data_IF_683358651823
#
_entry.id   IF_683358651823
#
_cell.length_a   1.000
_cell.length_b   1.000
_cell.length_c   1.000
_cell.angle_alpha   90.00
_cell.angle_beta   90.00
_cell.angle_gamma   90.00
#
_symmetry.space_group_name_H-M   'P 1'
#
loop_
_entity.id
_entity.type
_entity.pdbx_description
1 polymer ?
#
# COMPACT_ATOMS: atom_id res chain seq x y z
N UNK A 1 19.59 11.85 25.06
CA UNK A 1 19.93 12.59 24.12
C UNK A 1 18.08 12.17 22.94
N UNK A 2 17.72 13.56 22.31
CA UNK A 2 16.63 13.63 21.70
C UNK A 2 16.54 12.38 20.66
N UNK A 3 15.23 11.69 20.84
CA UNK A 3 15.10 10.24 19.49
C UNK A 3 14.30 10.71 18.66
N UNK A 4 14.55 10.19 17.71
CA UNK A 4 13.20 10.10 16.73
C UNK A 4 12.43 8.65 16.82
N UNK A 5 11.08 9.19 16.17
CA UNK A 5 9.96 7.63 16.27
C UNK A 5 11.07 6.55 15.81
N UNK A 6 11.99 6.58 15.07
CA UNK A 6 11.99 5.70 14.73
C UNK A 6 13.32 5.03 15.17
N UNK A 7 14.40 6.07 15.67
CA UNK A 7 15.09 5.60 17.39
C UNK A 7 14.51 5.00 18.32
N UNK A 8 13.26 5.01 18.78
CA UNK A 8 13.05 4.64 19.80
C UNK A 8 12.44 3.18 19.12
N UNK A 9 11.85 3.07 18.13
CA UNK A 9 10.93 1.70 17.71
C UNK A 9 12.65 1.11 17.35
N UNK A 10 13.91 1.31 17.14
CA UNK A 10 14.60 0.74 17.26
C UNK A 10 15.44 0.11 18.17
N UNK A 11 15.92 1.07 19.25
CA UNK A 11 16.49 0.93 20.21
C UNK A 11 15.64 -0.26 21.27
N UNK A 12 14.28 0.13 21.14
CA UNK A 12 13.24 -1.07 22.38
C UNK A 12 13.31 -2.61 21.28
N UNK A 13 14.05 -2.75 20.20
CA UNK A 13 13.34 -4.14 19.67
C UNK A 13 15.01 -4.62 19.52
N UNK A 14 16.26 -3.83 19.61
CA UNK A 14 17.46 -4.23 19.50
C UNK A 14 17.95 -5.49 20.85
N UNK A 15 18.09 -6.59 20.64
CA UNK A 15 18.45 -7.54 21.51
C UNK A 15 20.06 -7.81 21.24
N UNK A 16 20.84 -7.58 20.05
CA UNK A 16 22.47 -7.49 20.59
C UNK A 16 22.91 -6.67 19.18
N UNK A 17 24.02 -6.09 19.07
CA UNK A 17 24.53 -5.53 18.51
C UNK A 17 26.20 -5.40 18.18
N UNK A 18 26.53 -5.56 17.19
CA UNK A 18 27.99 -6.39 16.68
C UNK A 18 28.63 -5.53 16.88
N UNK A 19 29.91 -5.22 16.57
CA UNK A 19 31.21 -3.86 16.33
C UNK A 19 31.05 -3.13 15.06
N UNK A 20 30.31 -4.03 14.07
CA UNK A 20 30.18 -3.55 12.78
C UNK A 20 28.92 -2.66 12.26
N UNK A 21 28.22 -2.64 13.32
CA UNK A 21 27.04 -1.91 13.13
C UNK A 21 25.59 -2.58 13.06
N UNK A 22 25.82 -3.99 13.13
CA UNK A 22 25.08 -5.14 12.73
C UNK A 22 23.99 -5.56 13.82
N UNK A 23 23.10 -5.42 13.87
CA UNK A 23 22.12 -5.47 15.09
C UNK A 23 20.98 -6.72 14.88
N UNK A 24 20.61 -7.59 15.98
CA UNK A 24 19.77 -8.82 15.77
C UNK A 24 18.93 -7.83 16.83
N UNK A 25 17.16 -7.49 16.11
CA UNK A 25 16.67 -7.39 16.60
C UNK A 25 15.22 -8.36 16.78
N UNK A 26 14.69 -7.60 17.50
CA UNK A 26 13.22 -8.73 17.40
C UNK A 26 11.72 -8.82 16.89
N UNK A 27 11.60 -9.40 16.44
CA UNK A 27 10.36 -8.90 15.91
C UNK A 27 9.06 -9.52 16.19
N UNK A 28 8.21 -8.47 16.60
CA UNK A 28 6.72 -8.71 17.19
C UNK A 28 5.91 -9.25 16.73
N UNK A 29 5.97 -9.44 15.08
CA UNK A 29 4.10 -9.68 14.06
C UNK A 29 5.35 -10.28 12.96
N UNK A 30 4.98 -11.20 12.73
CA UNK A 30 5.07 -11.72 11.44
C UNK A 30 3.78 -12.23 10.55
N UNK A 31 3.42 -11.62 9.08
CA UNK A 31 2.31 -11.99 8.10
C UNK A 31 2.61 -12.72 7.56
N UNK A 32 1.73 -13.48 6.74
CA UNK A 32 2.35 -14.28 6.30
C UNK A 32 1.32 -14.75 4.61
N UNK A 33 1.82 -14.65 3.60
CA UNK A 33 0.69 -15.53 2.28
C UNK A 33 1.83 -16.24 1.59
N UNK A 34 0.84 -16.57 0.94
CA UNK A 34 1.16 -17.77 0.08
C UNK A 34 2.50 -17.98 -1.13
N UNK A 35 2.85 -16.31 -1.87
CA UNK A 35 4.03 -16.28 -3.05
C UNK A 35 5.09 -16.20 -2.18
N UNK A 36 4.95 -16.16 -0.73
CA UNK A 36 6.84 -16.07 -0.43
C UNK A 36 6.98 -16.50 1.27
N UNK A 37 6.02 -17.77 1.03
CA UNK A 37 6.16 -18.74 2.47
C UNK A 37 6.41 -20.28 2.23
N UNK A 38 5.78 -20.27 0.73
CA UNK A 38 6.23 -22.31 0.77
C UNK A 38 7.71 -22.39 0.78
N UNK A 39 8.82 -22.25 0.94
CA UNK A 39 9.76 -22.42 0.73
C UNK A 39 10.59 -22.20 2.05
N UNK A 40 10.13 -20.81 2.84
CA UNK A 40 10.27 -20.88 3.95
C UNK A 40 9.69 -21.86 5.16
N UNK A 41 8.45 -22.20 5.20
CA UNK A 41 7.71 -23.87 5.71
C UNK A 41 8.94 -25.09 5.24
N UNK A 42 9.03 -24.96 4.14
CA UNK A 42 10.22 -25.86 3.90
C UNK A 42 11.25 -26.50 4.17
N UNK A 43 12.14 -25.15 4.51
CA UNK A 43 13.31 -24.96 4.92
C UNK A 43 13.76 -25.43 6.59
N UNK A 44 12.00 -25.12 6.89
CA UNK A 44 12.10 -25.59 8.61
C UNK A 44 11.76 -27.13 9.11
N UNK A 45 10.66 -27.48 8.26
CA UNK A 45 10.78 -29.12 7.72
C UNK A 45 11.75 -29.77 7.33
N UNK A 46 12.90 -29.44 6.42
CA UNK A 46 14.07 -29.89 6.36
C UNK A 46 14.87 -30.05 7.18
N UNK A 47 15.42 -28.78 8.05
CA UNK A 47 15.78 -28.37 9.38
C UNK A 47 14.86 -29.47 10.38
N UNK A 48 14.27 -29.86 10.44
CA UNK A 48 13.36 -30.33 11.92
C UNK A 48 12.91 -29.13 12.62
N UNK A 49 13.17 -27.90 12.32
CA UNK A 49 12.49 -27.04 12.96
C UNK A 49 11.25 -26.53 13.52
N UNK A 50 10.86 -26.10 14.68
CA UNK A 50 9.34 -25.75 14.97
C UNK A 50 9.41 -23.88 14.65
N UNK A 51 8.27 -23.66 14.63
CA UNK A 51 7.66 -22.23 14.46
C UNK A 51 7.66 -21.75 16.23
N UNK A 52 8.97 -20.59 16.09
CA UNK A 52 9.28 -20.56 17.41
C UNK A 52 8.18 -20.00 18.32
N UNK A 53 7.79 -18.82 17.61
CA UNK A 53 6.43 -18.33 18.46
C UNK A 53 5.45 -18.24 17.69
N UNK A 54 4.35 -19.32 17.85
CA UNK A 54 2.97 -18.97 16.46
C UNK A 54 1.97 -18.43 16.93
N UNK A 55 1.83 -17.70 18.04
CA UNK A 55 0.84 -16.65 18.05
C UNK A 55 1.39 -15.49 17.54
N UNK A 56 2.69 -15.19 16.88
CA UNK A 56 3.20 -14.17 16.61
C UNK A 56 2.97 -13.94 14.95
N UNK A 57 2.51 -15.09 14.54
CA UNK A 57 2.23 -15.28 12.95
C UNK A 57 0.95 -15.07 12.81
N UNK A 58 0.34 -14.39 11.36
CA UNK A 58 -1.06 -14.44 11.03
C UNK A 58 -1.09 -14.58 9.35
N UNK A 59 -1.57 -15.48 9.11
CA UNK A 59 -1.40 -15.64 7.45
C UNK A 59 -2.61 -15.60 6.41
N UNK A 60 -3.11 -15.07 5.34
CA UNK A 60 -3.71 -15.01 4.54
C UNK A 60 -3.67 -15.28 3.28
N UNK A 61 -3.96 -15.69 2.33
CA UNK A 61 -3.79 -15.94 0.78
C UNK A 61 -4.76 -14.78 0.62
N UNK A 62 -3.95 -13.99 -0.43
CA UNK A 62 -4.59 -12.89 -1.10
C UNK A 62 -3.45 -12.00 -2.62
N UNK A 63 -2.76 -12.96 -3.02
CA UNK A 63 -2.12 -12.75 -4.53
C UNK A 63 -3.11 -13.66 -5.20
N UNK A 64 -2.68 -14.86 -4.96
CA UNK A 64 -3.18 -15.79 -6.18
C UNK A 64 -4.99 -16.07 -5.60
N UNK A 65 -5.43 -16.03 -5.24
CA UNK A 65 -6.86 -15.96 -5.07
C UNK A 65 -7.95 -15.24 -5.95
N UNK A 66 -8.86 -15.88 -6.62
CA UNK A 66 -10.06 -15.22 -8.03
C UNK A 66 -10.48 -14.30 -7.00
N UNK A 67 -11.05 -12.70 -7.77
CA UNK A 67 -11.98 -11.89 -7.06
C UNK A 67 -13.11 -12.15 -8.05
N UNK A 68 -13.07 -12.95 -9.32
CA UNK A 68 -14.46 -13.62 -9.18
C UNK A 68 -15.33 -14.10 -8.53
N UNK A 69 -16.24 -15.16 -8.75
CA UNK A 69 -16.69 -16.07 -8.02
C UNK A 69 -15.41 -17.22 -7.92
N UNK A 70 -15.98 -17.51 -6.61
CA UNK A 70 -14.83 -18.45 -5.62
C UNK A 70 -15.54 -19.68 -5.90
N UNK A 71 -16.99 -19.96 -6.19
CA UNK A 71 -17.58 -21.46 -5.46
C UNK A 71 -17.16 -22.62 -6.81
N UNK A 72 -15.93 -22.65 -7.19
CA UNK A 72 -15.65 -23.48 -8.04
C UNK A 72 -13.97 -23.68 -7.81
N UNK A 73 -13.33 -22.61 -6.81
CA UNK A 73 -12.60 -22.46 -6.29
C UNK A 73 -11.38 -21.90 -7.56
N UNK A 74 -9.85 -22.69 -7.12
CA UNK A 74 -8.93 -21.32 -8.07
C UNK A 74 -8.71 -22.58 -9.28
N UNK A 75 -9.04 -21.81 -10.26
CA UNK A 75 -9.16 -22.75 -12.07
C UNK A 75 -7.27 -22.82 -12.24
N UNK A 76 -6.31 -21.84 -12.07
CA UNK A 76 -4.86 -21.76 -12.29
C UNK A 76 -4.45 -22.59 -11.25
N UNK A 77 -3.73 -23.61 -11.74
CA UNK A 77 -3.08 -25.33 -11.42
C UNK A 77 -2.01 -25.15 -10.17
N UNK A 78 -0.99 -23.65 -10.88
CA UNK A 78 0.00 -23.07 -9.94
C UNK A 78 -0.63 -21.97 -8.67
N UNK A 79 -1.34 -20.95 -9.17
CA UNK A 79 -2.95 -20.20 -8.13
C UNK A 79 -2.85 -21.08 -7.03
N UNK A 80 -3.86 -22.48 -7.62
CA UNK A 80 -3.96 -23.09 -6.80
C UNK A 80 -3.49 -23.90 -5.42
N UNK A 81 -2.03 -24.44 -6.24
CA UNK A 81 -0.83 -25.43 -5.28
C UNK A 81 -0.49 -24.18 -4.40
N UNK A 82 0.05 -23.08 -4.67
CA UNK A 82 0.68 -21.82 -3.74
C UNK A 82 -0.73 -21.80 -2.82
N UNK A 83 -1.51 -21.78 -2.86
CA UNK A 83 -2.80 -21.35 -1.54
C UNK A 83 -2.83 -22.99 -1.06
N UNK A 84 -3.38 -23.91 -1.76
CA UNK A 84 -3.19 -25.18 -0.92
C UNK A 84 -1.91 -25.22 -0.24
N UNK A 85 -0.63 -24.98 -0.74
CA UNK A 85 0.41 -24.95 0.37
C UNK A 85 0.06 -24.23 1.35
N UNK A 86 -0.06 -23.10 1.04
CA UNK A 86 -0.07 -22.31 2.65
C UNK A 86 -1.20 -22.63 3.34
N UNK A 87 -2.47 -23.14 3.04
CA UNK A 87 -3.04 -23.68 4.03
C UNK A 87 -2.65 -24.88 4.72
N UNK A 88 -1.75 -25.87 4.08
CA UNK A 88 -1.65 -27.20 4.65
C UNK A 88 0.04 -26.66 5.39
N UNK A 89 0.92 -25.55 4.80
CA UNK A 89 1.62 -25.27 6.05
C UNK A 89 0.92 -24.68 7.53
N UNK A 90 -0.19 -24.03 7.39
CA UNK A 90 -0.89 -23.00 8.22
C UNK A 90 -1.10 -24.22 9.19
N UNK A 91 -1.82 -25.51 8.96
CA UNK A 91 -2.52 -26.12 9.62
C UNK A 91 -1.53 -26.99 10.30
N UNK A 92 -0.29 -27.42 9.67
CA UNK A 92 0.77 -28.25 10.79
C UNK A 92 1.57 -27.50 11.50
N UNK A 93 1.71 -25.96 11.20
CA UNK A 93 2.41 -25.50 12.08
C UNK A 93 1.66 -24.35 13.11
N UNK A 94 0.34 -24.94 12.97
CA UNK A 94 -0.85 -24.42 13.82
C UNK A 94 -0.93 -22.96 14.09
N UNK A 95 -0.18 -22.52 12.99
CA UNK A 95 -0.77 -21.11 12.33
C UNK A 95 -2.28 -19.97 12.26
N UNK A 96 -2.43 -19.75 12.96
CA UNK A 96 -3.98 -18.48 12.44
C UNK A 96 -4.00 -18.50 11.50
N UNK A 97 -4.67 -18.78 10.45
CA UNK A 97 -4.59 -18.16 8.70
C UNK A 97 -6.05 -17.96 8.43
N UNK A 98 -6.63 -17.15 7.96
CA UNK A 98 -7.51 -16.78 6.95
C UNK A 98 -8.15 -17.06 5.98
N UNK A 99 -8.35 -18.58 5.88
CA UNK A 99 -8.30 -19.04 4.52
C UNK A 99 -8.96 -18.29 3.07
N UNK A 100 -9.39 -18.33 2.07
CA UNK A 100 -10.07 -18.17 0.83
C UNK A 100 -11.69 -17.77 0.90
N UNK A 101 -11.67 -18.68 1.40
CA UNK A 101 -13.53 -18.13 1.92
C UNK A 101 -13.84 -17.97 3.39
N UNK A 102 -13.60 -17.23 4.04
CA UNK A 102 -13.64 -16.80 5.57
C UNK A 102 -13.34 -15.41 5.30
N UNK A 103 -14.63 -14.78 6.11
CA UNK A 103 -15.53 -13.40 6.06
C UNK A 103 -14.01 -12.51 6.01
N UNK A 104 -13.08 -12.67 7.26
CA UNK A 104 -11.80 -12.07 6.99
C UNK A 104 -10.87 -12.09 6.57
N UNK A 105 -10.81 -13.20 5.32
CA UNK A 105 -9.78 -13.08 4.04
C UNK A 105 -9.78 -11.60 3.45
N UNK A 106 -8.94 -11.33 2.67
CA UNK A 106 -8.63 -9.88 2.44
C UNK A 106 -6.94 -9.81 1.80
N UNK A 107 -6.49 -8.77 1.38
CA UNK A 107 -5.45 -8.14 1.51
C UNK A 107 -4.25 -8.28 2.57
N UNK A 108 -2.99 -8.78 3.02
CA UNK A 108 -2.04 -9.10 4.19
C UNK A 108 -2.17 -7.46 4.81
N UNK A 109 -2.21 -6.48 4.12
CA UNK A 109 -1.58 -5.20 4.92
C UNK A 109 -2.84 -4.56 5.04
N UNK A 110 -4.08 -5.30 4.73
CA UNK A 110 -5.65 -4.53 4.93
C UNK A 110 -6.17 -5.39 6.14
N UNK A 111 -5.50 -6.76 6.31
CA UNK A 111 -6.26 -7.05 7.30
C UNK A 111 -5.39 -7.26 8.87
N UNK A 112 -4.23 -7.24 8.43
CA UNK A 112 -3.60 -7.16 9.69
C UNK A 112 -3.82 -5.61 10.72
N UNK A 113 -3.83 -4.55 10.07
CA UNK A 113 -4.82 -3.41 10.80
C UNK A 113 -6.06 -3.24 11.29
N UNK A 114 -6.40 -4.00 10.15
CA UNK A 114 -8.23 -4.25 10.39
C UNK A 114 -8.83 -5.33 11.59
N UNK A 115 -8.06 -6.52 11.68
CA UNK A 115 -7.93 -7.43 13.31
C UNK A 115 -6.91 -6.62 14.65
N UNK A 116 -6.44 -5.27 13.84
CA UNK A 116 -5.52 -4.93 14.92
C UNK A 116 -4.31 -5.96 15.46
N UNK A 117 -4.03 -6.77 14.59
CA UNK A 117 -2.60 -7.34 14.82
C UNK A 117 -1.40 -6.55 14.36
N UNK A 118 -1.67 -5.41 13.59
CA UNK A 118 -0.87 -4.29 13.98
C UNK A 118 -0.91 -3.44 15.17
N UNK A 119 -0.03 -2.91 15.82
CA UNK A 119 -0.26 -2.13 17.16
C UNK A 119 1.02 -1.11 17.23
N UNK A 120 0.89 -0.23 17.82
CA UNK A 120 1.97 1.08 18.41
C UNK A 120 3.17 0.34 18.56
N UNK A 121 4.57 0.58 18.26
CA UNK A 121 5.57 0.17 19.06
C UNK A 121 5.88 -1.25 18.96
N UNK A 122 5.24 -1.71 17.66
CA UNK A 122 5.47 -3.11 17.27
C UNK A 122 6.51 -3.00 16.13
N UNK A 123 7.41 -4.26 16.04
CA UNK A 123 7.89 -4.40 14.71
C UNK A 123 7.18 -5.71 14.19
N UNK A 124 6.87 -5.56 12.66
CA UNK A 124 5.93 -5.92 11.74
C UNK A 124 6.61 -6.27 10.53
N UNK A 125 6.90 -7.33 10.08
CA UNK A 125 7.50 -8.32 9.05
C UNK A 125 6.44 -8.98 8.15
N UNK A 126 6.79 -8.66 6.73
CA UNK A 126 5.82 -9.80 5.33
C UNK A 126 7.21 -10.39 4.47
N UNK A 127 6.83 -11.10 3.93
CA UNK A 127 7.57 -11.37 2.38
C UNK A 127 7.32 -10.57 1.23
N UNK A 128 6.85 -9.33 1.58
CA UNK A 128 5.61 -8.39 0.67
C UNK A 128 6.73 -6.40 0.82
N UNK A 129 6.53 -6.18 -0.05
CA UNK A 129 7.42 -4.83 -0.14
C UNK A 129 6.88 -4.04 0.76
N UNK A 130 5.13 -4.22 0.63
CA UNK A 130 4.13 -2.85 0.94
C UNK A 130 3.97 -3.16 2.70
N UNK A 131 4.79 -4.17 3.06
CA UNK A 131 4.70 -3.94 4.62
C UNK A 131 5.06 -2.68 5.49
N UNK A 132 5.65 -1.61 4.71
CA UNK A 132 6.02 -0.68 5.29
C UNK A 132 4.24 0.17 5.45
N UNK A 133 3.43 -0.38 5.01
CA UNK A 133 1.85 0.22 5.71
C UNK A 133 1.44 0.18 7.28
N UNK A 134 2.16 -0.66 7.62
CA UNK A 134 1.78 -0.85 8.77
C UNK A 134 2.40 0.09 9.81
N UNK A 135 3.57 1.03 9.55
CA UNK A 135 4.48 1.81 9.92
C UNK A 135 2.84 3.37 10.14
N UNK A 136 2.01 3.26 9.55
CA UNK A 136 1.02 4.19 10.10
C UNK A 136 0.42 4.62 11.25
N UNK A 137 0.62 3.49 11.99
CA UNK A 137 0.29 2.97 13.53
C UNK A 137 1.42 3.02 14.51
N UNK A 138 2.58 3.69 13.95
CA UNK A 138 4.17 3.98 15.09
C UNK A 138 4.58 2.55 14.92
N UNK A 139 4.65 1.44 14.03
CA UNK A 139 5.38 0.52 14.12
C UNK A 139 6.18 0.07 13.11
N UNK A 140 7.05 -0.43 13.24
CA UNK A 140 8.92 -0.45 12.67
C UNK A 140 8.22 -1.62 11.92
N UNK A 141 7.66 -1.56 10.33
CA UNK A 141 7.40 -2.09 9.49
C UNK A 141 8.12 -1.96 8.32
N UNK A 142 8.42 -3.26 7.29
CA UNK A 142 9.06 -3.53 6.40
C UNK A 142 9.05 -4.80 5.99
N UNK A 143 9.43 -5.54 4.50
CA UNK A 143 9.37 -6.10 3.64
C UNK A 143 10.30 -6.95 4.26
N UNK A 144 10.48 -8.47 3.66
CA UNK A 144 11.61 -9.28 3.95
C UNK A 144 11.93 -10.52 2.59
N UNK A 145 13.07 -10.76 2.48
CA UNK A 145 12.75 -12.12 1.60
C UNK A 145 12.73 -13.22 2.31
N UNK A 146 12.04 -14.43 0.89
CA UNK A 146 11.67 -15.52 1.79
C UNK A 146 12.65 -16.07 2.71
N UNK A 147 13.92 -16.37 2.70
CA UNK A 147 15.02 -16.68 3.73
C UNK A 147 14.95 -16.08 5.23
N UNK A 148 14.61 -14.70 5.04
CA UNK A 148 14.21 -14.29 6.33
C UNK A 148 13.13 -14.09 6.78
N UNK A 149 12.33 -14.73 6.10
CA UNK A 149 10.63 -15.24 6.25
C UNK A 149 10.82 -16.60 7.14
N UNK A 150 11.68 -17.29 6.83
CA UNK A 150 12.45 -18.97 7.70
C UNK A 150 13.14 -18.46 9.08
N UNK A 151 14.02 -17.49 8.78
CA UNK A 151 14.83 -16.75 10.05
C UNK A 151 13.81 -16.62 11.24
N UNK A 152 12.97 -15.57 10.83
CA UNK A 152 11.91 -14.89 11.68
C UNK A 152 10.79 -15.94 12.24
N UNK A 153 10.54 -17.48 11.43
CA UNK A 153 9.51 -18.19 12.14
C UNK A 153 10.07 -18.65 12.71
N UNK A 154 11.92 -19.38 12.85
CA UNK A 154 12.80 -20.35 13.42
C UNK A 154 13.00 -19.51 15.10
N UNK A 155 13.06 -18.15 14.98
CA UNK A 155 14.00 -17.42 16.08
C UNK A 155 13.11 -15.76 16.29
N UNK A 156 12.26 -15.32 15.91
CA UNK A 156 11.65 -14.82 15.75
C UNK A 156 12.23 -12.93 16.01
N UNK A 157 13.63 -13.55 15.23
CA UNK A 157 14.45 -12.39 15.26
C UNK A 157 15.33 -12.06 13.45
N UNK A 158 15.71 -10.99 13.42
CA UNK A 158 16.53 -10.56 12.33
C UNK A 158 17.77 -9.72 12.39
N UNK A 159 18.57 -9.95 11.39
CA UNK A 159 20.08 -9.54 11.39
C UNK A 159 19.88 -8.17 10.45
N UNK A 160 20.19 -7.10 10.99
CA UNK A 160 20.15 -5.29 9.72
C UNK A 160 20.99 -5.05 10.58
N UNK A 161 20.85 -3.64 9.36
CA UNK A 161 21.51 -2.56 10.16
C UNK A 161 20.43 -1.39 10.25
N UNK A 162 20.93 -0.23 11.02
CA UNK A 162 19.48 0.80 11.40
C UNK A 162 20.19 1.49 9.89
N UNK A 163 18.84 1.90 9.30
CA UNK A 163 18.37 3.02 8.57
C UNK A 163 19.00 4.39 9.05
N UNK A 164 19.22 5.45 8.01
CA UNK A 164 18.80 6.78 8.72
C UNK A 164 17.69 7.58 8.50
N UNK A 165 17.34 8.50 9.33
CA UNK A 165 16.51 9.21 9.71
C UNK A 165 16.11 9.83 8.51
N UNK A 166 14.61 10.23 7.78
CA UNK A 166 14.61 11.25 7.04
C UNK A 166 13.08 11.29 7.16
N UNK A 167 13.10 13.10 7.66
CA UNK A 167 11.75 14.08 7.92
C UNK A 167 10.57 14.08 6.62
N UNK A 168 9.90 13.46 5.89
CA UNK A 168 9.00 14.55 5.52
C UNK A 168 7.77 15.31 6.00
N UNK A 169 8.09 16.33 5.79
CA UNK A 169 6.82 17.67 6.44
C UNK A 169 6.05 18.03 5.42
N UNK A 170 4.82 17.97 5.69
CA UNK A 170 3.84 18.70 5.08
C UNK A 170 2.81 19.52 5.95
N UNK A 171 3.09 20.65 5.59
CA UNK A 171 2.29 21.37 6.76
C UNK A 171 0.99 22.03 5.84
N UNK A 172 0.06 22.93 6.36
CA UNK A 172 -1.32 23.45 5.94
C UNK A 172 -2.33 21.96 5.50
N UNK A 173 -2.97 22.52 4.50
CA UNK A 173 -4.10 21.70 4.41
C UNK A 173 -4.49 21.28 2.43
N UNK A 174 -4.42 19.90 2.67
CA UNK A 174 -4.89 19.52 1.09
C UNK A 174 -6.19 20.84 0.70
N UNK A 175 -6.02 20.80 -0.94
CA UNK A 175 -7.36 21.04 -1.38
C UNK A 175 -8.37 20.18 -1.48
N UNK A 176 -9.91 20.74 -1.82
CA UNK A 176 -10.65 19.51 -1.55
C UNK A 176 -10.25 18.79 -2.63
N UNK A 177 -10.11 17.47 -2.93
CA UNK A 177 -10.18 16.63 -4.22
C UNK A 177 -8.84 15.77 -3.98
N UNK A 178 -7.77 16.81 -3.41
CA UNK A 178 -6.47 15.93 -2.91
C UNK A 178 -6.61 15.02 -2.31
N UNK A 179 -5.24 13.87 -1.59
CA UNK A 179 -5.62 12.42 -0.87
C UNK A 179 -4.66 12.64 -0.70
N UNK A 180 -4.21 11.72 0.68
CA UNK A 180 -3.48 10.99 0.88
C UNK A 180 -2.42 10.33 -0.39
N UNK A 181 -3.15 9.76 -1.33
CA UNK A 181 -2.34 9.87 -2.65
C UNK A 181 -1.86 10.41 -3.32
N UNK A 182 -2.09 11.65 -3.38
CA UNK A 182 -1.40 12.48 -4.24
C UNK A 182 -0.25 13.53 -3.13
N UNK A 183 -0.07 13.32 -2.25
CA UNK A 183 0.83 13.44 -1.40
C UNK A 183 1.62 12.91 -1.60
N UNK A 184 2.13 11.37 -0.95
CA UNK A 184 2.54 10.57 -1.53
C UNK A 184 3.32 10.44 -3.08
N UNK A 185 2.48 11.02 -4.16
CA UNK A 185 2.83 10.87 -5.24
C UNK A 185 4.19 12.03 -5.63
N UNK A 186 3.16 13.30 -4.99
CA UNK A 186 4.08 14.56 -4.79
C UNK A 186 5.19 14.18 -4.35
N UNK A 187 5.58 13.87 -3.09
CA UNK A 187 6.76 12.82 -2.20
C UNK A 187 7.75 12.31 -3.26
N UNK A 188 7.03 11.05 -4.07
CA UNK A 188 8.00 10.62 -4.58
C UNK A 188 8.75 11.34 -5.96
N UNK A 189 7.77 11.98 -6.95
CA UNK A 189 7.85 13.21 -7.50
C UNK A 189 9.28 14.16 -7.45
N UNK A 190 8.87 14.79 -6.36
CA UNK A 190 10.22 15.70 -5.57
C UNK A 190 11.38 15.23 -5.12
N UNK A 191 11.54 13.66 -5.09
CA UNK A 191 12.87 13.03 -4.51
C UNK A 191 13.16 11.49 -5.12
N UNK A 192 12.61 10.94 -5.99
CA UNK A 192 12.81 10.29 -7.15
C UNK A 192 12.26 8.75 -6.16
N UNK A 193 12.56 8.05 -7.23
CA UNK A 193 12.41 6.24 -6.60
C UNK A 193 13.52 5.77 -5.85
N UNK A 194 14.64 7.19 -6.08
CA UNK A 194 15.71 6.25 -5.45
C UNK A 194 16.29 7.48 -3.36
N UNK A 195 15.10 8.31 -3.77
CA UNK A 195 16.13 9.52 -2.80
C UNK A 195 15.84 8.85 -1.53
N UNK A 196 14.91 7.70 -1.20
CA UNK A 196 14.11 7.32 0.24
C UNK A 196 15.59 6.41 0.38
N UNK A 197 16.21 5.37 -0.41
CA UNK A 197 17.22 4.81 -0.50
C UNK A 197 18.40 5.05 1.26
N UNK A 198 18.16 3.72 1.62
CA UNK A 198 19.04 3.97 3.01
C UNK A 198 18.21 4.40 4.17
N UNK A 199 17.05 4.77 4.18
CA UNK A 199 16.16 5.85 5.05
C UNK A 199 14.90 4.83 5.43
N UNK A 200 14.42 5.70 6.78
CA UNK A 200 13.43 5.20 7.48
C UNK A 200 12.39 6.98 6.99
N UNK A 201 11.44 6.60 6.46
CA UNK A 201 10.73 7.91 6.56
C UNK A 201 9.99 8.47 7.45
N UNK A 202 9.69 9.36 8.02
CA UNK A 202 9.00 9.95 9.06
C UNK A 202 7.72 11.19 8.27
N UNK A 203 6.61 10.65 8.42
CA UNK A 203 5.70 11.86 7.40
C UNK A 203 5.27 12.35 8.61
N UNK A 204 5.48 14.00 8.71
CA UNK A 204 4.75 14.58 9.41
C UNK A 204 3.95 16.14 9.06
N UNK A 205 3.59 17.30 10.03
CA UNK A 205 2.81 18.03 10.07
C UNK A 205 1.40 18.36 9.91
N UNK A 206 1.38 19.32 9.73
CA UNK A 206 -0.25 19.79 9.78
C UNK A 206 -0.95 18.81 8.92
N UNK A 207 -1.02 18.42 7.75
CA UNK A 207 -1.77 17.88 6.80
C UNK A 207 -1.62 16.26 7.34
N UNK A 208 -0.37 15.92 7.57
CA UNK A 208 -0.43 14.38 7.54
C UNK A 208 -1.62 14.07 9.24
N UNK A 209 -0.78 14.94 10.15
CA UNK A 209 -2.00 14.86 11.48
C UNK A 209 -3.54 15.08 11.27
N UNK A 210 -3.94 15.57 9.90
CA UNK A 210 -5.15 15.61 9.54
C UNK A 210 -5.84 14.18 8.62
N UNK A 211 -4.84 13.74 8.84
CA UNK A 211 -5.21 12.54 7.58
C UNK A 211 -5.95 11.38 8.36
N UNK A 212 -6.79 10.28 8.09
CA UNK A 212 -7.14 9.55 9.06
C UNK A 212 -6.46 8.40 8.68
N UNK A 213 -6.52 6.61 9.46
CA UNK A 213 -5.70 5.98 9.37
C UNK A 213 -5.29 5.56 7.84
N UNK A 214 -6.56 5.40 6.59
CA UNK A 214 -6.91 4.95 5.56
C UNK A 214 -5.45 5.82 4.96
N UNK A 215 -5.66 7.23 5.27
CA UNK A 215 -4.99 7.90 4.28
C UNK A 215 -3.31 7.52 4.73
N UNK A 216 -3.05 7.83 6.07
CA UNK A 216 -1.80 7.49 6.55
C UNK A 216 -1.46 6.07 6.17
N UNK A 217 -2.44 5.33 6.50
CA UNK A 217 -1.63 3.31 5.36
C UNK A 217 -0.99 4.20 3.91
N UNK A 218 -2.19 4.96 3.16
CA UNK A 218 -1.49 5.19 1.60
C UNK A 218 -0.27 5.66 2.00
N UNK A 219 0.45 6.64 3.00
CA UNK A 219 1.43 7.15 2.78
C UNK A 219 2.76 5.97 3.03
N UNK A 220 2.76 5.22 4.20
CA UNK A 220 3.39 4.69 4.49
C UNK A 220 3.75 3.24 3.44
N UNK A 221 2.34 2.60 2.66
CA UNK A 221 2.59 2.21 1.88
C UNK A 221 3.58 2.33 0.84
N UNK A 222 3.33 3.28 -0.02
CA UNK A 222 3.86 4.05 -0.95
C UNK A 222 5.61 4.43 -0.74
N UNK A 223 6.10 4.41 0.53
CA UNK A 223 7.44 5.19 1.19
C UNK A 223 8.17 4.02 0.61
N UNK A 224 8.05 2.88 0.14
CA UNK A 224 9.12 2.16 -0.16
C UNK A 224 9.26 2.51 -1.89
N UNK A 225 8.17 2.87 -2.43
CA UNK A 225 8.38 3.62 -4.26
C UNK A 225 9.29 4.51 -4.11
N UNK A 226 9.34 5.50 -2.71
CA UNK A 226 10.62 6.19 -3.00
C UNK A 226 11.70 5.77 -2.74
N UNK A 227 11.74 4.63 -2.17
CA UNK A 227 13.38 3.41 -2.01
C UNK A 227 13.58 3.35 -0.69
N UNK A 228 12.59 3.72 0.49
CA UNK A 228 12.59 4.13 1.69
C UNK A 228 12.45 2.76 2.49
N UNK A 229 13.27 2.24 3.36
CA UNK A 229 13.20 1.15 4.17
C UNK A 229 12.11 0.97 4.89
N UNK A 230 11.11 1.37 5.38
CA UNK A 230 10.14 2.02 6.10
C UNK A 230 9.43 3.51 5.83
N UNK A 231 7.93 3.31 6.26
CA UNK A 231 7.11 4.75 6.78
C UNK A 231 6.74 4.96 7.86
N UNK A 232 6.82 5.51 8.50
CA UNK A 232 6.30 5.68 9.77
C UNK A 232 5.23 7.28 10.31
N UNK A 233 3.99 6.97 10.37
CA UNK A 233 3.62 8.29 10.88
C UNK A 233 3.61 8.14 12.87
N UNK A 234 3.85 9.49 13.02
CA UNK A 234 3.66 9.43 14.78
C UNK A 234 2.30 8.78 15.32
N UNK A 235 2.26 8.31 16.74
CA UNK A 235 1.16 7.60 17.19
C UNK A 235 -0.15 9.11 17.91
N UNK A 236 -0.84 9.26 17.18
CA UNK A 236 -1.92 9.90 17.96
C UNK A 236 -3.52 9.53 18.50
N UNK A 237 -4.44 10.38 18.98
CA UNK A 237 -5.55 9.75 19.64
C UNK A 237 -6.45 9.32 18.12
N UNK A 238 -6.12 9.74 16.61
CA UNK A 238 -6.84 8.95 15.61
C UNK A 238 -6.32 7.73 15.40
N UNK A 239 -4.54 7.12 16.03
CA UNK A 239 -4.71 5.92 15.94
C UNK A 239 -5.06 5.02 16.76
N UNK A 240 -5.20 5.51 18.10
CA UNK A 240 -5.53 5.36 18.94
C UNK A 240 -7.47 4.42 18.98
N UNK A 241 -7.91 5.56 18.68
CA UNK A 241 -9.23 5.36 18.25
C UNK A 241 -9.22 4.24 17.33
N UNK A 242 -8.39 4.42 16.13
CA UNK A 242 -9.14 2.86 15.54
C UNK A 242 -8.96 1.60 15.77
N UNK A 243 -7.73 1.77 16.39
CA UNK A 243 -7.11 0.15 17.17
C UNK A 243 -8.27 -0.24 18.22
N UNK A 244 -8.93 0.77 18.70
CA UNK A 244 -9.94 0.16 20.21
C UNK A 244 -10.93 -0.65 19.56
N UNK A 245 -11.26 -1.75 20.27
CA UNK A 245 -12.46 -2.94 19.92
C UNK A 245 -11.65 -3.41 19.03
N UNK A 246 -10.88 -3.84 18.48
CA UNK A 246 -10.40 -5.10 17.22
C UNK A 246 -9.59 -5.94 18.26
N UNK A 247 -10.32 -7.40 17.23
CA UNK A 247 -10.11 -8.61 17.85
C UNK A 247 -8.72 -8.36 18.69
N UNK A 248 -7.64 -8.22 18.05
CA UNK A 248 -6.36 -8.14 18.37
C UNK A 248 -5.87 -7.28 19.29
N UNK A 249 -6.46 -6.25 19.49
CA UNK A 249 -6.23 -4.67 20.23
C UNK A 249 -6.39 -5.70 21.93
N UNK A 250 -5.40 -4.79 23.08
CA UNK A 250 -5.57 -4.98 24.22
C UNK A 250 -6.83 -4.56 24.50
N UNK A 251 -7.39 -5.36 25.73
CA UNK A 251 -8.60 -5.15 26.55
C UNK A 251 -8.77 -4.39 27.84
N UNK A 252 -9.43 -3.63 28.39
CA UNK A 252 -9.56 -3.30 30.13
C UNK A 252 -8.18 -2.83 30.67
N UNK A 253 -7.84 -3.37 31.87
CA UNK A 253 -6.51 -2.33 32.12
C UNK A 253 -5.24 -2.21 31.22
N UNK A 254 -4.77 -3.76 30.01
CA UNK A 254 -4.01 -4.13 29.67
C UNK A 254 -4.38 -3.02 28.59
N UNK A 255 -4.89 -2.07 27.65
CA UNK A 255 -5.58 -1.14 27.00
C UNK A 255 -5.18 -0.03 27.07
N UNK A 256 -5.32 0.52 28.57
CA UNK A 256 -5.06 1.40 29.25
C UNK A 256 -3.43 1.66 29.70
N UNK A 257 -2.76 1.01 29.90
CA UNK A 257 -1.80 0.46 30.24
C UNK A 257 -0.42 0.74 28.55
N UNK A 258 -1.41 0.30 27.62
CA UNK A 258 -0.76 0.56 26.29
C UNK A 258 -1.13 1.61 25.64
N UNK A 259 -2.26 2.50 25.89
CA UNK A 259 -2.78 3.75 25.48
C UNK A 259 -1.64 4.80 26.25
N UNK A 260 -1.07 4.74 27.37
CA UNK A 260 0.22 5.29 28.20
C UNK A 260 1.16 5.74 27.32
N UNK A 261 1.42 4.10 26.91
CA UNK A 261 3.15 3.55 26.28
C UNK A 261 2.91 4.42 24.65
N UNK A 262 1.51 3.90 23.56
CA UNK A 262 2.10 4.40 22.37
C UNK A 262 1.79 5.86 22.61
N UNK A 263 1.04 7.02 23.31
CA UNK A 263 1.20 8.34 23.29
C UNK A 263 2.34 9.03 23.33
N UNK A 264 3.64 8.31 23.89
CA UNK A 264 5.09 8.48 23.75
C UNK A 264 5.94 8.20 22.26
N UNK A 265 5.21 7.68 21.39
CA UNK A 265 5.32 7.04 20.01
C UNK A 265 5.24 7.97 19.58
N UNK A 266 6.50 9.18 19.16
CA UNK A 266 6.47 10.26 18.48
C UNK A 266 7.98 10.84 18.64
N UNK A 267 8.89 11.48 17.08
CA UNK A 267 9.77 12.04 17.63
C UNK A 267 9.95 13.08 18.68
N UNK A 268 10.84 13.34 19.34
CA UNK A 268 11.36 13.75 20.59
C UNK A 268 11.53 15.93 20.10
N UNK A 269 11.16 16.89 20.26
CA UNK A 269 10.73 18.32 19.76
C UNK A 269 12.06 18.65 18.80
N UNK A 270 13.61 18.31 19.62
CA UNK A 270 14.75 18.16 19.08
C UNK A 270 15.26 16.80 18.43
N UNK A 271 14.79 16.59 18.26
CA UNK A 271 15.34 15.08 17.20
C UNK A 271 15.67 15.58 16.19
N UNK A 272 16.90 14.92 16.02
CA UNK A 272 17.48 15.07 14.59
C UNK A 272 17.56 14.28 13.72
N UNK A 273 17.18 14.53 12.31
CA UNK A 273 16.79 14.06 10.74
C UNK A 273 18.20 14.39 10.47
N UNK A 274 18.26 13.17 9.35
CA UNK A 274 19.70 12.60 8.69
C UNK A 274 19.50 13.70 7.02
N UNK A 275 18.07 13.77 7.13
CA UNK A 275 17.57 14.75 5.68
C UNK A 275 15.59 15.11 6.21
N UNK A 276 15.72 16.15 5.43
CA UNK A 276 14.20 16.52 5.52
C UNK A 276 13.85 16.90 4.35
N UNK A 277 12.59 16.97 4.38
CA UNK A 277 11.87 17.38 2.62
C UNK A 277 10.64 18.07 3.27
N UNK A 278 10.65 18.97 2.83
CA UNK A 278 9.03 19.86 2.96
C UNK A 278 8.32 19.94 2.23
N UNK A 279 7.18 20.12 2.33
CA UNK A 279 6.13 20.29 1.20
C UNK A 279 4.86 21.27 1.72
N UNK A 280 4.15 22.06 0.78
CA UNK A 280 3.07 22.82 1.25
C UNK A 280 1.69 21.59 0.91
N UNK A 281 0.77 21.32 1.70
CA UNK A 281 -0.17 20.91 1.13
C UNK A 281 -1.09 21.25 0.28
N UNK A 282 -0.89 22.30 0.45
CA UNK A 282 -1.88 23.71 -0.53
C UNK A 282 -1.46 23.85 -1.81
N UNK A 283 -0.53 23.20 -2.08
CA UNK A 283 0.18 23.16 -3.37
C UNK A 283 -0.04 21.79 -4.59
N UNK A 284 -0.25 21.13 -3.58
CA UNK A 284 -0.54 19.69 -4.15
C UNK A 284 -1.62 19.35 -4.41
N UNK A 285 -2.07 19.60 -5.69
CA UNK A 285 -3.10 18.75 -6.29
C UNK A 285 -3.26 17.14 -7.07
N UNK A 286 -4.20 16.80 -7.32
CA UNK A 286 -4.73 15.38 -7.82
C UNK A 286 -3.69 15.58 -8.97
N UNK A 287 -2.32 13.93 -8.55
CA UNK A 287 -1.41 13.38 -9.11
C UNK A 287 -1.69 12.70 -10.09
N UNK A 288 -0.95 12.40 -11.63
CA UNK A 288 -1.20 11.28 -12.44
C UNK A 288 0.37 10.79 -12.86
N UNK A 289 0.82 9.59 -12.83
CA UNK A 289 1.64 8.83 -13.15
C UNK A 289 1.88 9.47 -14.73
N UNK A 290 2.60 9.63 -15.66
CA UNK A 290 2.36 10.03 -16.91
C UNK A 290 3.33 9.02 -17.58
N UNK A 291 4.12 8.70 -16.74
CA UNK A 291 5.54 7.20 -17.37
C UNK A 291 5.48 6.33 -16.39
N UNK A 292 6.51 5.51 -17.19
CA UNK A 292 6.92 3.88 -16.34
C UNK A 292 7.74 4.54 -15.23
N UNK A 293 7.20 5.00 -14.18
CA UNK A 293 8.01 4.67 -12.88
C UNK A 293 7.32 5.78 -12.13
N UNK A 294 6.69 5.59 -10.33
CA UNK A 294 5.69 6.92 -9.83
C UNK A 294 6.70 7.84 -9.45
N UNK A 295 7.63 8.12 -9.90
CA UNK A 295 8.46 9.82 -9.68
C UNK A 295 7.90 9.90 -10.99
N UNK A 296 7.81 9.18 -12.34
CA UNK A 296 7.17 10.44 -13.24
C UNK A 296 5.76 10.65 -13.26
N UNK A 297 5.36 11.49 -12.43
CA UNK A 297 3.95 11.97 -12.22
C UNK A 297 4.05 13.80 -12.03
N UNK A 298 2.85 14.15 -12.41
CA UNK A 298 2.54 15.40 -12.19
C UNK A 298 1.08 15.86 -11.74
N UNK A 299 0.88 16.99 -11.33
CA UNK A 299 -0.63 17.54 -11.53
C UNK A 299 -1.06 17.49 -12.53
N UNK A 300 -3.01 16.73 -12.95
CA UNK A 300 -3.79 16.88 -13.24
C UNK A 300 -3.88 17.93 -14.36
N UNK A 301 -3.26 19.14 -14.07
CA UNK A 301 -3.65 20.41 -15.15
C UNK A 301 -2.25 20.78 -15.52
N UNK A 302 -1.57 19.95 -15.68
CA UNK A 302 -0.48 19.99 -16.50
C UNK A 302 -0.28 18.84 -17.71
N UNK A 303 0.97 19.00 -18.42
CA UNK A 303 0.76 18.17 -19.88
C UNK A 303 2.10 17.15 -20.23
N UNK A 304 1.94 15.79 -20.57
CA UNK A 304 2.87 15.58 -20.93
C UNK A 304 4.12 16.45 -21.11
N UNK A 305 5.51 15.51 -20.31
CA UNK A 305 6.40 16.74 -20.70
C UNK A 305 7.19 16.41 -21.86
N UNK A 306 8.17 17.49 -22.17
CA UNK A 306 8.59 17.17 -23.36
C UNK A 306 10.08 16.60 -23.47
N UNK A 307 10.38 15.84 -23.51
CA UNK A 307 11.67 15.46 -23.67
C UNK A 307 13.30 16.58 -24.08
N UNK A 308 12.25 17.06 -25.11
CA UNK A 308 13.58 17.96 -25.94
C UNK A 308 13.85 19.58 -24.82
N UNK A 309 13.20 19.36 -24.01
CA UNK A 309 13.23 20.31 -22.72
C UNK A 309 14.29 19.96 -21.70
N UNK A 310 14.08 18.74 -21.32
CA UNK A 310 14.98 17.88 -20.53
C UNK A 310 16.81 17.98 -20.86
N UNK A 311 17.33 18.76 -19.90
CA UNK A 311 18.88 18.90 -20.04
C UNK A 311 19.96 17.75 -19.98
N UNK A 312 19.33 16.76 -18.84
CA UNK A 312 20.01 15.85 -18.60
C UNK A 312 19.90 14.81 -19.71
N UNK A 313 20.87 14.51 -20.22
CA UNK A 313 20.58 12.89 -21.44
C UNK A 313 20.39 11.79 -21.01
N UNK A 314 20.05 11.17 -19.76
CA UNK A 314 20.02 10.37 -19.09
C UNK A 314 18.91 10.22 -18.77
N UNK A 315 18.63 11.48 -17.99
CA UNK A 315 16.94 11.52 -17.68
C UNK A 315 16.21 11.79 -19.40
N UNK A 316 16.47 12.23 -20.59
CA UNK A 316 16.09 12.74 -21.49
C UNK A 316 15.84 11.16 -22.23
N UNK A 317 16.37 10.46 -22.50
CA UNK A 317 16.73 9.40 -23.03
C UNK A 317 15.59 8.18 -22.16
N UNK A 318 15.60 8.62 -20.82
CA UNK A 318 14.30 7.54 -19.81
C UNK A 318 13.15 8.04 -20.31
N UNK A 319 12.27 9.79 -20.13
CA UNK A 319 11.13 10.08 -20.60
C UNK A 319 11.13 9.94 -22.45
N UNK A 320 12.19 9.73 -23.05
CA UNK A 320 11.79 9.21 -24.48
C UNK A 320 11.06 7.58 -24.47
N UNK A 321 11.86 6.85 -23.70
CA UNK A 321 11.62 5.87 -23.31
C UNK A 321 10.11 5.41 -22.91
N UNK A 322 10.01 5.75 -22.13
CA UNK A 322 8.29 5.95 -20.88
C UNK A 322 7.50 6.20 -21.74
N UNK A 323 7.41 7.83 -22.74
CA UNK A 323 6.33 7.93 -23.72
C UNK A 323 6.39 7.04 -25.14
N UNK A 324 7.40 6.85 -25.54
CA UNK A 324 6.88 5.81 -26.36
C UNK A 324 6.25 4.32 -26.07
N UNK A 325 6.79 3.89 -24.84
CA UNK A 325 6.09 2.68 -23.71
C UNK A 325 4.56 3.16 -23.80
N UNK A 326 4.45 4.35 -23.18
CA UNK A 326 3.20 4.63 -23.01
C UNK A 326 2.33 5.35 -23.74
N UNK A 327 3.14 5.37 -25.20
CA UNK A 327 2.41 5.60 -26.75
C UNK A 327 1.62 7.44 -25.89
N UNK A 328 2.52 8.37 -25.50
CA UNK A 328 2.11 9.43 -25.33
C UNK A 328 2.83 10.66 -26.44
N UNK A 329 2.05 11.79 -26.50
CA UNK A 329 2.92 12.75 -27.41
C UNK A 329 3.48 13.47 -26.24
N UNK A 330 4.37 14.21 -26.35
CA UNK A 330 4.88 15.43 -25.62
C UNK A 330 3.75 16.52 -25.90
N UNK A 331 3.72 17.76 -24.67
CA UNK A 331 2.35 18.26 -24.72
C UNK A 331 1.23 18.28 -24.75
N UNK A 332 0.92 16.93 -24.93
CA UNK A 332 -0.58 16.85 -24.48
C UNK A 332 -1.50 17.01 -23.02
N UNK A 333 -2.77 17.48 -23.07
CA UNK A 333 -3.06 17.27 -21.41
C UNK A 333 -3.51 16.44 -21.23
N UNK A 334 -2.58 16.09 -19.62
CA UNK A 334 -3.09 14.75 -18.73
C UNK A 334 -4.60 14.59 -19.23
N UNK A 335 -5.57 15.37 -18.61
CA UNK A 335 -6.93 15.56 -18.81
C UNK A 335 -7.53 14.92 -20.06
N UNK A 336 -6.76 14.97 -21.07
CA UNK A 336 -7.04 14.39 -22.34
C UNK A 336 -6.98 13.22 -22.56
N UNK A 337 -6.05 12.42 -21.83
CA UNK A 337 -5.94 10.70 -22.34
C UNK A 337 -6.76 9.96 -21.89
N UNK A 338 -6.99 9.24 -22.62
CA UNK A 338 -8.03 8.37 -22.84
C UNK A 338 -8.07 7.13 -21.84
N UNK A 339 -8.57 6.30 -20.86
CA UNK A 339 -8.60 5.08 -20.52
C UNK A 339 -9.12 3.99 -20.88
N UNK A 340 -8.46 2.79 -21.37
CA UNK A 340 -9.25 1.89 -21.97
C UNK A 340 -9.78 0.70 -20.28
N UNK A 341 -9.23 0.65 -19.46
CA UNK A 341 -9.78 -0.11 -18.28
C UNK A 341 -9.29 0.99 -16.62
N UNK A 342 -10.35 0.43 -15.78
CA UNK A 342 -10.05 1.04 -13.99
C UNK A 342 -9.98 0.05 -13.71
N UNK A 343 -9.20 0.39 -12.83
CA UNK A 343 -8.43 -0.38 -11.39
C UNK A 343 -8.90 0.41 -9.92
N UNK A 344 -9.66 -0.03 -9.10
CA UNK A 344 -9.85 1.21 -7.49
C UNK A 344 -9.49 -0.28 -6.93
N UNK A 345 -8.80 -0.98 -6.26
CA UNK A 345 -7.81 -1.54 -5.31
C UNK A 345 -6.66 -1.21 -4.84
N UNK A 346 -6.07 -2.96 -4.49
CA UNK A 346 -4.77 -2.47 -4.14
C UNK A 346 -4.99 -2.73 -2.72
N UNK A 347 -3.14 -2.61 -2.16
CA UNK A 347 -3.41 -2.61 -0.65
C UNK A 347 -3.53 -1.38 0.08
N UNK A 348 -2.74 -0.01 -1.42
CA UNK A 348 -2.90 1.00 -1.07
C UNK A 348 -3.98 1.94 -0.98
N UNK A 349 -5.16 1.37 -1.85
CA UNK A 349 -6.70 1.90 -1.66
C UNK A 349 -7.37 1.00 -1.70
N UNK A 350 -7.82 0.50 -1.45
CA UNK A 350 -9.23 -0.84 -0.98
C UNK A 350 -9.69 -0.77 0.55
N UNK A 351 -9.24 0.55 1.12
CA UNK A 351 -10.40 0.56 1.98
C UNK A 351 -11.57 0.87 2.31
N UNK A 352 -12.59 0.91 3.16
CA UNK A 352 -13.89 1.46 3.48
C UNK A 352 -13.69 2.99 3.20
N UNK A 353 -13.02 3.56 3.56
CA UNK A 353 -12.75 4.93 2.87
C UNK A 353 -12.34 5.28 1.34
N UNK A 354 -11.77 4.62 0.88
CA UNK A 354 -10.84 4.48 -0.40
C UNK A 354 -12.72 4.50 -1.56
N UNK A 355 -13.09 3.19 -0.89
CA UNK A 355 -14.62 3.10 -1.31
C UNK A 355 -15.54 3.73 -1.71
N UNK A 356 -15.75 4.62 -0.10
CA UNK A 356 -16.90 5.99 -0.17
C UNK A 356 -16.37 6.80 -1.04
N UNK A 357 -15.05 7.15 -1.24
CA UNK A 357 -14.37 8.48 -2.01
C UNK A 357 -14.53 8.38 -3.41
N UNK A 358 -14.71 6.72 -3.80
CA UNK A 358 -15.02 6.46 -5.35
C UNK A 358 -16.28 6.40 -6.09
N UNK A 359 -16.96 5.87 -4.90
CA UNK A 359 -18.24 5.67 -4.81
C UNK A 359 -19.60 7.45 -4.75
N UNK A 360 -18.86 8.16 -3.98
CA UNK A 360 -19.27 9.68 -4.35
C UNK A 360 -19.38 10.40 -5.17
N UNK A 361 -18.13 10.15 -5.84
CA UNK A 361 -18.07 10.60 -7.33
C UNK A 361 -18.52 9.88 -8.67
N UNK A 362 -18.97 9.05 -8.41
CA UNK A 362 -20.03 7.90 -9.30
C UNK A 362 -21.10 8.55 -9.01
N UNK A 363 -21.44 8.53 -8.29
CA UNK A 363 -22.99 9.07 -7.41
C UNK A 363 -23.19 10.29 -7.99
N UNK A 364 -22.17 11.62 -7.78
CA UNK A 364 -22.35 12.72 -8.27
C UNK A 364 -21.93 12.76 -9.87
N UNK A 365 -21.45 12.44 -10.79
CA UNK A 365 -21.67 12.17 -12.00
C UNK A 365 -22.49 11.44 -12.89
N UNK A 366 -23.46 10.70 -11.64
CA UNK A 366 -24.85 10.18 -12.26
C UNK A 366 -24.52 9.48 -13.43
N UNK A 367 -23.88 9.27 -14.15
CA UNK A 367 -23.76 8.53 -15.60
C UNK A 367 -22.97 7.71 -15.32
N UNK A 368 -23.21 6.58 -16.40
CA UNK A 368 -22.80 5.14 -16.60
C UNK A 368 -21.20 5.37 -17.21
N UNK A 369 -20.21 4.21 -16.79
CA UNK A 369 -19.01 4.08 -17.43
C UNK A 369 -18.97 4.08 -18.77
N UNK A 370 -17.80 4.87 -18.89
CA UNK A 370 -17.76 5.46 -20.76
C UNK A 370 -17.25 4.09 -21.46
N UNK A 371 -17.87 4.42 -22.72
CA UNK A 371 -18.37 3.52 -23.87
C UNK A 371 -16.78 2.58 -24.16
N UNK A 372 -15.64 3.84 -24.08
CA UNK A 372 -14.68 3.32 -24.35
C UNK A 372 -13.75 2.79 -23.33
N UNK A 373 -14.18 2.48 -22.22
CA UNK A 373 -13.75 1.84 -20.50
C UNK A 373 -14.45 0.42 -21.11
N UNK A 374 -13.51 -0.42 -21.29
CA UNK A 374 -14.10 -1.90 -21.66
C UNK A 374 -14.06 -2.55 -20.40
N UNK A 375 -13.53 -2.23 -19.11
CA UNK A 375 -13.58 -2.70 -18.01
C UNK A 375 -13.38 -1.72 -16.81
N UNK A 376 -14.25 -1.33 -15.75
CA UNK A 376 -13.79 -0.79 -14.30
C UNK A 376 -14.15 -1.66 -13.27
N UNK A 377 -13.17 -1.81 -12.21
CA UNK A 377 -12.95 -3.03 -11.34
C UNK A 377 -13.39 -2.28 -10.31
N UNK A 378 -13.92 -2.92 -9.09
CA UNK A 378 -14.03 -2.36 -7.51
C UNK A 378 -13.62 -3.59 -7.10
N UNK A 379 -12.31 -3.64 -6.09
CA UNK A 379 -11.81 -4.75 -5.62
C UNK A 379 -11.43 -4.11 -3.90
N UNK A 380 -12.70 -4.75 -3.24
CA UNK A 380 -12.50 -4.44 -1.40
C UNK A 380 -11.63 -5.35 -0.97
N UNK A 381 -10.52 -4.53 0.14
CA UNK A 381 -9.49 -4.63 0.65
C UNK A 381 -9.64 -5.83 1.33
N UNK A 382 -10.84 -6.34 1.73
CA UNK A 382 -10.79 -7.61 2.46
C UNK A 382 -12.22 -8.02 3.01
N UNK A 383 -13.05 -9.00 2.97
CA UNK A 383 -14.05 -8.89 3.23
C UNK A 383 -15.35 -8.69 4.43
N UNK A 384 -14.42 -8.39 5.31
CA UNK A 384 -15.66 -6.91 6.04
C UNK A 384 -14.98 -5.77 5.55
N UNK A 385 -14.14 -5.26 4.76
CA UNK A 385 -14.39 -3.72 3.57
C UNK A 385 -15.89 -3.88 3.18
N UNK A 386 -15.70 -5.46 1.61
CA UNK A 386 -17.15 -5.75 1.14
C UNK A 386 -18.06 -5.50 1.88
N UNK A 387 -18.44 -6.36 2.83
CA UNK A 387 -19.49 -6.61 3.95
C UNK A 387 -19.79 -5.14 4.21
N UNK A 388 -18.83 -4.44 4.74
CA UNK A 388 -19.49 -2.93 5.39
C UNK A 388 -19.80 -2.14 3.90
N UNK A 389 -19.00 -2.40 3.22
CA UNK A 389 -19.35 -1.23 1.61
C UNK A 389 -20.65 -1.72 0.82
N UNK A 390 -21.43 -3.14 0.80
CA UNK A 390 -22.34 -3.54 0.50
C UNK A 390 -23.69 -3.29 1.42
N UNK A 391 -22.96 -3.27 3.03
CA UNK A 391 -24.15 -2.62 3.88
C UNK A 391 -25.00 -0.90 4.05
N UNK A 392 -23.24 -0.27 2.94
CA UNK A 392 -23.68 1.12 2.92
C UNK A 392 -24.50 1.22 1.62
N UNK A 393 -24.68 0.18 0.94
CA UNK A 393 -25.18 0.24 -0.35
C UNK A 393 -23.96 0.71 -1.52
N UNK A 394 -23.03 0.83 -1.34
CA UNK A 394 -21.46 1.42 -2.23
C UNK A 394 -21.56 0.51 -2.78
N UNK A 395 -21.82 -0.82 -2.72
CA UNK A 395 -22.40 -1.86 -4.46
C UNK A 395 -22.95 -1.74 -5.43
N UNK A 396 -24.24 -1.21 -5.00
CA UNK A 396 -24.94 -1.04 -5.77
C UNK A 396 -24.65 0.38 -6.47
N UNK A 397 -24.32 1.83 -6.14
CA UNK A 397 -23.81 2.65 -7.03
C UNK A 397 -22.61 2.08 -7.57
N UNK A 398 -21.74 1.21 -7.80
CA UNK A 398 -20.86 0.65 -8.75
C UNK A 398 -21.60 0.10 -9.71
N UNK A 399 -22.10 -1.04 -9.53
CA UNK A 399 -22.87 -1.67 -10.17
C UNK A 399 -23.95 -1.13 -11.37
N UNK A 400 -24.76 0.05 -10.67
CA UNK A 400 -25.62 0.88 -11.43
C UNK A 400 -25.06 1.62 -12.19
N UNK A 401 -23.56 1.84 -12.17
CA UNK A 401 -22.64 2.91 -13.20
C UNK A 401 -22.49 1.70 -14.34
N UNK A 402 -22.29 0.48 -14.06
CA UNK A 402 -21.68 -0.55 -14.92
C UNK A 402 -20.00 -0.68 -14.38
N UNK A 403 -19.65 -0.32 -12.96
CA UNK A 403 -18.80 -1.46 -12.85
C UNK A 403 -18.49 -2.89 -12.56
N UNK A 404 -17.60 -3.64 -12.29
CA UNK A 404 -17.30 -4.55 -11.55
C UNK A 404 -17.39 -4.78 -10.53
N UNK A 405 -18.08 -5.41 -9.50
CA UNK A 405 -17.53 -5.18 -8.13
C UNK A 405 -17.47 -6.73 -7.59
N UNK A 406 -16.15 -7.12 -7.21
CA UNK A 406 -15.51 -8.07 -7.23
C UNK A 406 -15.30 -8.97 -5.21
N UNK A 407 -14.98 -9.79 -5.47
CA UNK A 407 -14.41 -10.58 -4.42
C UNK A 407 -12.59 -9.90 -3.32
N UNK A 408 -12.83 -9.57 -2.52
CA UNK A 408 -11.64 -8.79 -1.97
C UNK A 408 -9.89 -10.18 -2.68
N UNK A 409 -8.73 -9.34 -2.87
CA UNK A 409 -7.95 -9.98 -3.01
C UNK A 409 -6.43 -8.68 -3.80
N UNK A 410 -5.23 -9.05 -4.16
CA UNK A 410 -4.44 -7.94 -4.48
C UNK A 410 -5.48 -7.87 -6.24
N UNK A 411 -5.30 -8.75 -6.81
CA UNK A 411 -5.94 -8.34 -7.93
C UNK A 411 -5.06 -8.14 -9.21
N UNK A 412 -5.45 -6.85 -9.76
CA UNK A 412 -4.47 -6.71 -10.94
C UNK A 412 -3.49 -5.88 -10.49
N UNK A 413 -3.29 -5.37 -9.05
CA UNK A 413 -2.09 -4.90 -8.26
C UNK A 413 -0.65 -5.53 -9.06
N UNK A 414 -0.94 -6.66 -9.06
CA UNK A 414 0.33 -7.87 -9.68
C UNK A 414 -0.31 -8.50 -10.81
N UNK A 415 -1.40 -9.01 -11.17
CA UNK A 415 -1.27 -9.05 -12.84
C UNK A 415 -1.33 -11.22 -11.98
N UNK A 416 -1.63 -11.20 -10.98
CA UNK A 416 -0.87 -12.48 -10.70
C UNK A 416 -1.93 -13.95 -10.72
N UNK A 417 -3.42 -13.45 -11.32
CA UNK A 417 -4.93 -13.65 -11.84
C UNK A 417 -5.17 -13.43 -12.64
N UNK A 418 -6.37 -13.99 -13.21
CA UNK A 418 -7.19 -13.27 -14.52
C UNK A 418 -7.54 -11.80 -14.75
N UNK A 419 -7.11 -10.76 -13.50
CA UNK A 419 -7.72 -9.49 -13.90
C UNK A 419 -5.88 -8.57 -14.25
N UNK A 420 -6.38 -8.86 -15.45
CA UNK A 420 -4.98 -7.54 -16.27
C UNK A 420 -5.19 -7.02 -17.28
N UNK A 421 -4.14 -6.39 -17.75
CA UNK A 421 -4.46 -5.14 -18.65
C UNK A 421 -3.90 -6.47 -20.10
N UNK A 422 -3.96 -6.18 -21.25
CA UNK A 422 -3.33 -6.43 -22.38
C UNK A 422 -2.45 -5.81 -22.78
N UNK A 423 -1.92 -6.37 -24.46
CA UNK A 423 -0.80 -5.21 -24.52
C UNK A 423 -1.59 -4.09 -24.84
N UNK A 424 -0.94 -2.89 -24.62
CA UNK A 424 -1.31 -1.37 -25.27
C UNK A 424 -2.74 -1.19 -24.29
N UNK A 425 -3.12 -1.60 -23.63
CA UNK A 425 -4.20 -1.43 -22.80
C UNK A 425 -4.00 0.24 -21.81
N UNK A 426 -4.55 0.67 -21.63
CA UNK A 426 -4.24 2.11 -20.74
C UNK A 426 -5.17 1.97 -19.57
N UNK A 427 -4.96 2.09 -18.38
CA UNK A 427 -5.30 1.56 -16.91
C UNK A 427 -5.27 2.94 -16.11
N UNK A 428 -6.57 3.39 -15.15
CA UNK A 428 -6.23 4.41 -14.52
C UNK A 428 -6.61 3.52 -13.16
N UNK A 429 -5.23 3.67 -12.59
CA UNK A 429 -5.43 2.66 -11.12
C UNK A 429 -4.72 2.94 -9.84
N UNK A 430 -5.75 3.08 -8.41
CA UNK A 430 -5.14 3.01 -7.10
C UNK A 430 -4.25 2.29 -7.27
N UNK A 431 -3.19 0.85 -7.60
CA UNK A 431 -2.27 0.56 -7.33
C UNK A 431 -1.02 1.55 -7.03
N UNK A 432 -0.12 0.82 -6.32
CA UNK A 432 1.30 1.35 -6.08
C UNK A 432 2.06 1.81 -6.83
N UNK A 433 2.18 0.76 -7.71
CA UNK A 433 3.43 0.86 -8.64
C UNK A 433 3.07 1.08 -10.55
N UNK A 434 3.44 0.96 -11.24
CA UNK A 434 3.55 1.30 -13.05
C UNK A 434 4.25 0.94 -13.69
N UNK A 435 5.46 0.20 -12.88
CA UNK A 435 7.00 -0.36 -14.00
C UNK A 435 5.90 -1.06 -15.37
N UNK A 436 6.85 -1.10 -16.20
CA UNK A 436 6.45 -1.52 -17.64
C UNK A 436 6.33 -2.99 -16.82
N UNK A 437 4.97 -3.65 -17.51
CA UNK A 437 4.25 -5.13 -17.24
C UNK A 437 3.79 -5.46 -16.30
N UNK A 438 3.20 -4.53 -15.27
CA UNK A 438 2.96 -4.91 -14.00
C UNK A 438 1.88 -5.18 -13.67
N UNK A 439 0.71 -4.50 -14.63
CA UNK A 439 -0.46 -5.10 -14.64
C UNK A 439 -0.96 -5.89 -15.91
N UNK A 440 0.51 -6.15 -16.59
CA UNK A 440 0.38 -7.01 -17.25
C UNK A 440 1.10 -6.93 -18.64
N UNK A 441 1.94 -7.28 -19.51
CA UNK A 441 2.45 -7.49 -20.47
C UNK A 441 1.92 -6.56 -21.61
N UNK A 442 2.98 -5.31 -21.78
CA UNK A 442 2.73 -4.42 -22.45
C UNK A 442 1.33 -3.20 -22.22
N UNK A 443 0.80 -3.52 -20.77
CA UNK A 443 0.01 -2.73 -20.22
C UNK A 443 0.83 -1.83 -19.77
N UNK A 444 -0.25 -0.10 -19.96
CA UNK A 444 -0.27 0.93 -19.90
C UNK A 444 -0.75 1.43 -18.25
N UNK A 445 0.25 1.60 -16.98
CA UNK A 445 -1.00 1.92 -15.48
C UNK A 445 -0.51 3.29 -16.02
N UNK A 446 -1.42 4.32 -15.29
CA UNK A 446 -1.19 5.52 -14.86
C UNK A 446 -1.61 5.28 -13.21
N UNK A 447 -0.72 5.96 -12.33
CA UNK A 447 -1.08 5.65 -10.94
C UNK A 447 -2.28 7.11 -10.58
N UNK A 448 -3.11 7.24 -10.07
CA UNK A 448 -4.21 8.19 -9.25
C UNK A 448 -4.57 7.83 -8.07
N UNK A 449 -5.38 8.65 -7.61
CA UNK A 449 -6.68 8.30 -6.10
C UNK A 449 -7.95 7.90 -6.63
N UNK A 450 -8.28 7.29 -5.93
CA UNK A 450 -9.83 6.33 -6.20
C UNK A 450 -10.75 7.37 -6.74
N UNK A 451 -10.82 8.48 -6.13
CA UNK A 451 -11.31 9.60 -6.82
C UNK A 451 -11.30 10.10 -8.45
N UNK A 452 -10.38 10.00 -8.58
CA UNK A 452 -9.68 10.29 -9.95
C UNK A 452 -9.96 8.63 -10.96
N UNK A 453 -9.46 7.75 -10.02
CA UNK A 453 -10.13 6.03 -10.75
C UNK A 453 -11.63 6.33 -11.35
N UNK A 454 -12.30 6.66 -10.34
CA UNK A 454 -13.67 6.20 -10.48
C UNK A 454 -14.45 7.64 -11.62
N UNK A 455 -13.27 8.95 -11.39
CA UNK A 455 -13.83 9.84 -12.45
C UNK A 455 -13.03 9.66 -13.57
N UNK A 456 -12.34 9.00 -13.79
CA UNK A 456 -11.49 8.41 -15.30
C UNK A 456 -12.32 7.55 -16.18
N UNK A 457 -13.34 6.46 -15.02
CA UNK A 457 -14.27 5.45 -15.87
C UNK A 457 -15.31 5.83 -16.62
N UNK A 458 -15.94 6.68 -15.63
CA UNK A 458 -17.24 7.75 -16.00
C UNK A 458 -17.00 8.70 -16.93
N UNK A 459 -15.77 9.30 -17.57
CA UNK A 459 -16.14 10.33 -18.34
C UNK A 459 -14.82 10.11 -19.69
N UNK A 460 -14.07 8.43 -19.40
CA UNK A 460 -13.58 7.94 -20.23
C UNK A 460 -11.92 8.38 -20.48
N UNK A 461 -11.50 9.24 -19.15
CA UNK A 461 -10.08 9.67 -19.59
C UNK A 461 -10.00 10.85 -18.51
N UNK A 462 -8.98 11.15 -17.87
CA UNK A 462 -8.58 11.57 -16.53
C UNK A 462 -9.03 12.53 -16.97
N UNK A 463 -9.48 13.16 -15.40
CA UNK A 463 -10.31 14.59 -15.04
C UNK A 463 -9.96 14.99 -14.07
N UNK A 464 -9.90 16.39 -13.64
CA UNK A 464 -9.58 17.22 -12.77
C UNK A 464 -11.04 16.90 -11.58
N UNK A 465 -11.20 16.33 -10.76
CA UNK A 465 -12.05 15.93 -9.76
C UNK A 465 -12.20 17.02 -9.04
N UNK A 466 -11.49 17.93 -8.21
CA UNK A 466 -11.87 19.63 -8.14
C UNK A 466 -12.84 20.13 -9.26
N UNK A 467 -12.79 20.01 -10.13
CA UNK A 467 -13.85 20.54 -11.20
C UNK A 467 -15.35 19.77 -11.71
N UNK A 468 -15.41 18.79 -10.64
CA UNK A 468 -16.71 17.97 -10.70
C UNK A 468 -17.69 18.56 -9.75
N UNK A 469 -18.32 19.55 -10.07
CA UNK A 469 -19.26 20.41 -9.36
C UNK A 469 -20.14 19.51 -8.82
#
# INVERSE_FOLDING_TARGET
MSRTLYDKLWDDHVVYSEEDGTATIYIDRQLLHEVTSPQAFEGLNLAGRPVWRISANLAVSDHNVPTTDRSEGISDPISKLQVDTLDQNCDAFGITQYKMNDARQGIVHVIGPEQGATLPGMTVVCGDSHTSTHGAFGALAFGIGTSEVEHVLATQTLLMKKSKNMLVRVDGRLQPGSTAKDIVLAVIGKIGTAGGTGYTIEFAGEAIRCLSMEGRMTLCNMAIEAGARAGLVAVDETTIEYIQGRPYAPKGPALLQAMQYWRTLHSDADAKFDAVVELRAEEIAPQVTWGTSPEMVLPISERVPDPEKERDPNKRAAMERALKYMNLIPNTPLSSIPVDKVFIGSCTNSRIEDMRAAAKVVDRLGKKVAANVKLALVVPGSGLVKAQAEREGLDRIFKAAGFEWREPGCSMCLAMNADRLEPGERCASTSNRNFEGRQGNGGRTHLVSPAMAAAAAIEGHFVDVRKIS
#
